data_IF_451459825024
#
_entry.id   IF_451459825024
#
_cell.length_a   1.000
_cell.length_b   1.000
_cell.length_c   1.000
_cell.angle_alpha   90.00
_cell.angle_beta   90.00
_cell.angle_gamma   90.00
#
_symmetry.space_group_name_H-M   'P 1'
#
loop_
_entity.id
_entity.type
_entity.pdbx_description
1 polymer ?
#
# COMPACT_ATOMS: atom_id res chain seq x y z
N UNK A 1 -64.78 -17.55 -11.35
CA UNK A 1 -63.85 -16.95 -10.76
C UNK A 1 -63.57 -15.63 -10.18
N UNK A 2 -64.17 -15.11 -9.20
CA UNK A 2 -64.28 -13.95 -8.91
C UNK A 2 -63.34 -13.10 -9.09
N UNK A 3 -63.40 -12.05 -9.53
CA UNK A 3 -62.12 -11.04 -9.68
C UNK A 3 -61.14 -10.38 -7.93
N UNK A 4 -62.32 -11.17 -6.81
CA UNK A 4 -61.51 -10.86 -6.15
C UNK A 4 -60.55 -12.63 -5.62
N UNK A 5 -60.97 -13.92 -6.17
CA UNK A 5 -60.21 -14.51 -5.84
C UNK A 5 -58.92 -14.68 -6.87
N UNK A 6 -58.62 -13.78 -7.54
CA UNK A 6 -57.42 -13.34 -8.57
C UNK A 6 -56.69 -12.27 -7.66
N UNK A 7 -57.14 -11.04 -7.14
CA UNK A 7 -56.70 -10.49 -6.76
C UNK A 7 -55.68 -11.24 -4.89
N UNK A 8 -56.89 -12.13 -4.33
CA UNK A 8 -55.88 -12.90 -3.23
C UNK A 8 -54.76 -13.76 -3.52
N UNK A 9 -55.01 -14.12 -4.86
CA UNK A 9 -53.78 -15.40 -5.47
C UNK A 9 -52.69 -14.54 -5.75
N UNK A 10 -53.11 -13.13 -6.26
CA UNK A 10 -51.48 -12.38 -6.62
C UNK A 10 -50.80 -11.82 -5.70
N UNK A 11 -51.90 -11.61 -4.65
CA UNK A 11 -51.24 -11.23 -3.16
C UNK A 11 -50.64 -12.17 -1.97
N UNK A 12 -50.84 -13.55 -2.48
CA UNK A 12 -50.19 -14.52 -2.06
C UNK A 12 -49.19 -14.92 -2.72
N UNK A 13 -48.83 -14.66 -3.90
CA UNK A 13 -47.79 -14.90 -4.69
C UNK A 13 -46.73 -13.71 -4.65
N UNK A 14 -47.17 -12.37 -4.39
CA UNK A 14 -46.22 -11.46 -4.14
C UNK A 14 -45.63 -11.67 -2.33
N UNK A 15 -46.62 -12.41 -1.78
CA UNK A 15 -46.10 -12.68 -0.12
C UNK A 15 -44.74 -13.56 -0.53
N UNK A 16 -44.34 -14.16 -1.36
CA UNK A 16 -43.60 -14.88 -1.55
C UNK A 16 -42.10 -14.97 -2.53
N UNK A 17 -42.19 -13.67 -2.89
CA UNK A 17 -41.15 -12.87 -4.13
C UNK A 17 -39.85 -12.30 -2.95
N UNK A 18 -40.77 -12.14 -1.52
CA UNK A 18 -40.04 -10.96 -0.49
C UNK A 18 -39.24 -11.80 0.48
N UNK A 19 -38.77 -12.85 0.27
CA UNK A 19 -38.01 -13.56 1.28
C UNK A 19 -36.48 -13.82 0.48
N UNK A 20 -36.29 -12.35 0.47
CA UNK A 20 -34.79 -12.43 0.67
C UNK A 20 -34.16 -13.35 1.64
N UNK A 21 -33.92 -14.32 1.89
CA UNK A 21 -33.22 -14.56 3.38
C UNK A 21 -31.54 -14.05 3.13
N UNK A 22 -31.59 -12.86 3.67
CA UNK A 22 -30.09 -12.81 3.88
C UNK A 22 -29.82 -13.25 4.74
N UNK A 23 -29.33 -14.54 4.85
CA UNK A 23 -28.44 -15.08 5.31
C UNK A 23 -26.97 -14.15 5.49
N UNK A 24 -27.01 -13.31 6.40
CA UNK A 24 -25.65 -13.07 6.93
C UNK A 24 -24.84 -14.27 7.21
N UNK A 25 -24.73 -14.93 6.51
CA UNK A 25 -23.28 -16.07 6.68
C UNK A 25 -22.40 -15.13 7.44
N UNK A 26 -22.37 -15.38 8.72
CA UNK A 26 -21.06 -15.54 9.55
C UNK A 26 -20.08 -16.34 8.32
N UNK A 27 -19.53 -15.51 8.01
CA UNK A 27 -18.54 -16.23 7.22
C UNK A 27 -17.92 -17.46 8.66
N UNK A 28 -18.43 -18.83 7.70
CA UNK A 28 -17.64 -19.57 8.96
C UNK A 28 -16.45 -19.98 8.24
N UNK A 29 -15.33 -19.31 8.37
CA UNK A 29 -14.05 -18.99 8.04
C UNK A 29 -13.86 -20.71 7.96
N UNK A 30 -13.27 -21.20 6.75
CA UNK A 30 -13.05 -22.80 6.90
C UNK A 30 -11.39 -22.65 7.13
N UNK A 31 -11.29 -22.01 7.92
CA UNK A 31 -9.81 -21.86 9.28
C UNK A 31 -8.42 -21.48 7.94
N UNK A 32 -9.01 -21.31 6.73
CA UNK A 32 -8.01 -20.50 5.78
C UNK A 32 -7.85 -18.62 5.56
N UNK A 33 -6.76 -18.40 5.66
CA UNK A 33 -6.42 -16.90 5.44
C UNK A 33 -6.97 -16.78 4.43
N UNK A 34 -8.33 -15.48 3.98
CA UNK A 34 -7.91 -15.23 2.71
C UNK A 34 -7.34 -14.88 1.80
N UNK A 35 -6.30 -13.63 2.69
CA UNK A 35 -5.21 -12.99 2.28
C UNK A 35 -4.10 -13.40 2.32
N UNK A 36 -4.03 -14.86 2.14
CA UNK A 36 -2.86 -15.41 2.27
C UNK A 36 -2.34 -16.03 0.38
N UNK A 37 -1.25 -15.71 -0.02
CA UNK A 37 -1.19 -16.73 -1.44
C UNK A 37 -1.08 -18.45 -0.95
N UNK A 38 -0.09 -18.41 0.14
CA UNK A 38 -0.27 -19.90 0.61
C UNK A 38 -1.30 -20.43 1.89
N UNK A 39 -1.93 -21.05 1.84
CA UNK A 39 -3.58 -21.56 2.26
C UNK A 39 -2.82 -22.20 3.12
N UNK A 40 -2.73 -21.88 4.13
CA UNK A 40 -2.22 -22.59 5.16
C UNK A 40 -3.83 -22.86 7.03
N UNK A 41 -4.12 -24.14 6.68
CA UNK A 41 -5.36 -24.56 7.62
C UNK A 41 -4.34 -23.79 8.81
N UNK A 42 -5.45 -23.13 10.21
CA UNK A 42 -5.39 -22.44 11.36
C UNK A 42 -4.79 -23.81 12.18
N UNK A 43 -5.41 -25.23 12.12
CA UNK A 43 -5.26 -26.04 13.03
C UNK A 43 -3.40 -26.69 12.60
N UNK A 44 -2.82 -26.10 11.54
CA UNK A 44 -1.56 -26.59 11.73
C UNK A 44 -0.95 -25.55 11.76
N UNK A 45 -0.99 -24.07 12.22
CA UNK A 45 -0.44 -23.30 13.26
C UNK A 45 -0.09 -23.59 14.55
N UNK A 46 1.45 -23.60 14.94
CA UNK A 46 1.71 -23.80 16.38
C UNK A 46 1.30 -22.17 17.50
N UNK A 47 1.50 -21.46 15.83
CA UNK A 47 1.69 -19.68 16.64
C UNK A 47 2.21 -19.20 15.45
N UNK A 48 1.49 -17.83 15.73
CA UNK A 48 1.35 -16.96 14.57
C UNK A 48 1.70 -15.42 15.07
N UNK A 49 2.89 -14.37 14.54
CA UNK A 49 2.63 -13.23 15.10
C UNK A 49 2.62 -12.41 13.63
N UNK A 50 1.70 -11.63 13.36
CA UNK A 50 1.91 -10.49 12.50
C UNK A 50 2.90 -9.29 12.56
N UNK A 51 3.50 -8.81 11.75
CA UNK A 51 4.93 -8.02 11.54
C UNK A 51 4.79 -7.03 10.53
N UNK A 52 5.20 -6.05 11.05
CA UNK A 52 5.02 -4.66 9.88
C UNK A 52 6.71 -4.23 9.60
N UNK A 53 7.03 -4.80 8.29
CA UNK A 53 8.13 -4.24 8.10
C UNK A 53 8.26 -3.19 7.29
N UNK A 54 8.74 -1.70 7.44
CA UNK A 54 9.45 -0.96 6.36
C UNK A 54 10.46 -1.19 5.76
N UNK A 55 10.55 -0.75 4.45
CA UNK A 55 11.19 -0.99 3.32
C UNK A 55 11.61 -0.02 2.68
N UNK A 56 13.01 0.71 2.11
CA UNK A 56 13.03 1.93 1.78
C UNK A 56 13.64 0.99 0.49
N UNK A 57 13.00 1.56 -0.83
CA UNK A 57 13.27 1.30 -1.68
C UNK A 57 14.08 1.88 -3.06
N UNK A 58 14.76 3.04 -2.17
CA UNK A 58 15.79 4.09 -2.19
C UNK A 58 17.45 3.32 -1.90
N UNK A 59 17.32 2.48 -1.14
CA UNK A 59 18.23 1.76 -0.08
C UNK A 59 19.14 0.94 -1.39
N UNK A 60 20.34 1.12 -1.45
CA UNK A 60 21.03 0.09 -2.51
C UNK A 60 20.75 -1.35 -2.72
N UNK A 61 20.07 -2.23 -1.46
CA UNK A 61 19.72 -3.30 -1.20
C UNK A 61 18.38 -3.58 -1.94
N UNK A 62 17.77 -3.01 -1.97
CA UNK A 62 15.84 -2.86 -2.40
C UNK A 62 16.24 -2.11 -3.96
N UNK A 63 16.93 -1.30 -4.61
CA UNK A 63 17.51 -0.86 -5.80
C UNK A 63 16.85 -1.87 -7.25
N UNK A 64 16.69 -3.20 -7.03
CA UNK A 64 16.36 -4.36 -7.89
C UNK A 64 14.99 -3.93 -8.03
N UNK A 65 13.75 -3.37 -6.76
CA UNK A 65 12.74 -3.02 -6.81
C UNK A 65 12.13 -1.91 -7.35
N UNK A 66 13.38 -0.99 -7.51
CA UNK A 66 13.34 0.56 -8.19
C UNK A 66 14.09 0.84 -8.85
N UNK A 67 13.78 -0.26 -10.14
CA UNK A 67 14.69 -0.27 -11.51
C UNK A 67 13.98 1.07 -12.33
N UNK A 68 14.51 2.44 -12.99
CA UNK A 68 14.07 2.82 -13.89
C UNK A 68 13.24 2.53 -14.75
N UNK A 69 11.78 3.15 -14.90
CA UNK A 69 11.11 2.96 -15.57
C UNK A 69 10.41 1.73 -15.34
N UNK A 70 10.68 0.81 -14.62
CA UNK A 70 10.55 -0.18 -13.72
C UNK A 70 9.98 0.13 -12.36
N UNK A 71 9.99 1.52 -11.50
CA UNK A 71 9.55 1.46 -10.36
C UNK A 71 8.23 0.39 -10.11
N UNK A 72 8.62 -0.13 -8.93
CA UNK A 72 7.52 -0.76 -7.96
C UNK A 72 6.31 0.09 -7.62
N UNK A 73 6.48 1.18 -7.21
CA UNK A 73 5.48 2.50 -7.23
C UNK A 73 4.52 2.81 -8.54
N UNK A 74 5.35 3.13 -9.65
CA UNK A 74 5.07 3.05 -11.23
C UNK A 74 3.79 1.98 -11.28
N UNK A 75 4.27 0.74 -11.11
CA UNK A 75 3.47 -0.29 -11.58
C UNK A 75 2.35 -0.17 -10.63
N UNK A 76 2.17 0.12 -9.36
CA UNK A 76 1.48 0.02 -8.31
C UNK A 76 -0.03 1.28 -9.12
N UNK A 77 1.07 2.15 -9.01
CA UNK A 77 0.02 3.26 -9.01
C UNK A 77 -0.79 3.26 -10.84
N UNK A 78 -0.20 3.05 -11.43
CA UNK A 78 -0.16 2.72 -13.34
C UNK A 78 -1.47 1.50 -12.77
N UNK A 79 -1.40 0.39 -12.08
CA UNK A 79 -2.41 -0.51 -11.38
C UNK A 79 -3.64 -0.45 -11.04
N UNK A 80 -3.88 0.83 -10.06
CA UNK A 80 -4.94 1.40 -9.80
C UNK A 80 -5.64 2.33 -11.38
N UNK A 81 -4.87 3.17 -11.69
CA UNK A 81 -5.08 4.17 -12.52
C UNK A 81 -5.43 3.28 -14.03
N UNK A 82 -5.68 1.80 -14.08
CA UNK A 82 -6.55 0.70 -14.95
C UNK A 82 -7.40 0.82 -14.92
N UNK A 83 -7.64 0.55 -13.39
CA UNK A 83 -8.69 -0.37 -12.25
C UNK A 83 -8.30 -1.70 -12.00
N UNK A 84 -7.37 -2.39 -12.22
CA UNK A 84 -6.54 -3.38 -12.09
C UNK A 84 -6.56 -3.79 -10.54
N UNK A 85 -5.70 -2.89 -10.15
CA UNK A 85 -6.11 -3.01 -8.54
C UNK A 85 -6.83 -1.98 -7.56
N UNK A 86 -7.19 -2.96 -6.72
CA UNK A 86 -7.78 -1.94 -5.40
C UNK A 86 -7.17 -1.29 -4.67
N UNK A 87 -7.35 -0.01 -4.30
CA UNK A 87 -6.53 0.29 -2.70
C UNK A 87 -7.73 0.06 -1.82
N UNK A 88 -6.66 -0.03 -0.87
CA UNK A 88 -7.09 0.14 0.45
C UNK A 88 -6.94 1.56 1.50
N UNK A 89 -8.37 1.91 2.23
CA UNK A 89 -7.25 2.74 3.21
C UNK A 89 -6.40 2.56 4.53
N UNK A 90 -6.42 1.44 4.53
CA UNK A 90 -5.59 0.80 5.84
C UNK A 90 -4.96 -0.71 5.47
N UNK A 91 -3.83 -1.25 5.78
CA UNK A 91 -3.09 -2.05 5.98
C UNK A 91 -3.95 -3.75 6.39
N UNK A 92 -4.97 -3.10 6.99
CA UNK A 92 -6.16 -4.82 7.15
C UNK A 92 -6.85 -4.93 6.27
N UNK A 93 -6.61 -4.50 5.05
CA UNK A 93 -7.36 -4.39 3.47
C UNK A 93 -8.49 -5.27 3.67
N UNK A 94 -9.74 -4.82 3.94
CA UNK A 94 -10.44 -5.03 4.10
C UNK A 94 -12.03 -5.18 3.34
N UNK A 95 -12.72 -5.02 2.85
CA UNK A 95 -13.75 -5.14 1.80
C UNK A 95 -14.66 -4.02 2.52
N UNK A 96 -14.50 -3.20 3.83
CA UNK A 96 -14.63 -2.18 4.47
C UNK A 96 -13.97 -0.81 4.13
N UNK A 97 -12.88 -1.09 3.78
CA UNK A 97 -11.56 -0.18 3.81
C UNK A 97 -11.40 -0.34 2.35
N UNK A 98 -11.86 -0.34 1.27
CA UNK A 98 -11.80 -0.14 -0.03
C UNK A 98 -11.82 1.62 -0.38
N UNK A 99 -11.20 1.84 -0.72
CA UNK A 99 -10.70 3.23 -1.32
C UNK A 99 -10.89 3.11 -3.05
N UNK A 100 -11.75 4.77 -2.93
CA UNK A 100 -12.17 4.70 -4.58
C UNK A 100 -11.03 5.21 -5.21
N UNK A 101 -11.43 5.13 -6.51
CA UNK A 101 -10.35 5.52 -7.31
C UNK A 101 -9.77 7.38 -7.60
N UNK A 102 -11.17 7.71 -6.92
CA UNK A 102 -11.12 9.27 -6.98
C UNK A 102 -10.11 9.53 -5.97
N UNK A 103 -10.56 9.02 -4.78
CA UNK A 103 -9.79 9.52 -3.33
C UNK A 103 -8.34 9.29 -3.37
N UNK A 104 -7.93 7.76 -3.98
CA UNK A 104 -6.24 7.99 -4.31
C UNK A 104 -5.79 8.66 -5.12
N UNK A 105 -6.63 8.96 -6.21
CA UNK A 105 -6.11 10.21 -7.13
C UNK A 105 -5.49 11.43 -6.68
N UNK A 106 -6.43 11.94 -5.78
CA UNK A 106 -6.31 13.25 -5.09
C UNK A 106 -5.10 13.10 -3.72
N UNK A 107 -5.01 11.58 -3.45
CA UNK A 107 -3.95 11.46 -2.65
C UNK A 107 -2.28 11.87 -3.27
N UNK A 108 -2.52 11.02 -4.47
CA UNK A 108 -1.22 11.24 -5.35
C UNK A 108 -0.84 12.51 -6.16
N UNK A 109 -2.04 13.43 -6.02
CA UNK A 109 -2.03 15.03 -6.24
C UNK A 109 -1.25 15.86 -5.54
N UNK A 110 -0.39 17.11 -5.88
CA UNK A 110 0.27 17.54 -5.16
C UNK A 110 -0.80 18.39 -4.73
N UNK A 111 -0.53 18.81 -3.10
CA UNK A 111 -1.51 19.37 -2.84
C UNK A 111 -1.12 21.35 -3.03
N UNK A 112 -1.90 21.43 -3.85
CA UNK A 112 -1.31 22.94 -4.23
C UNK A 112 -1.74 23.68 -2.70
N UNK A 113 -0.96 24.30 -1.98
CA UNK A 113 -0.83 24.89 -1.24
C UNK A 113 -1.71 25.73 -1.62
N UNK A 114 -2.71 26.55 -0.29
CA UNK A 114 -3.62 27.65 -0.17
C UNK A 114 -2.09 28.20 -0.29
N UNK A 115 -2.26 29.06 -1.73
CA UNK A 115 -1.20 30.71 -1.64
C UNK A 115 -2.61 31.51 -0.92
N UNK A 116 -2.57 31.38 0.40
CA UNK A 116 -2.76 32.57 1.11
C UNK A 116 -2.07 33.77 0.44
N UNK A 117 -2.81 34.72 -0.40
CA UNK A 117 -2.84 35.86 -1.34
C UNK A 117 -3.19 36.84 -0.26
N UNK A 118 -2.66 36.96 0.08
CA UNK A 118 -1.77 37.89 1.41
C UNK A 118 -0.82 38.61 1.56
N UNK A 119 -0.80 39.29 -0.05
CA UNK A 119 0.36 40.21 0.29
C UNK A 119 -0.07 41.08 -1.51
N UNK A 120 -1.20 42.03 -1.32
CA UNK A 120 -1.43 42.67 -1.77
C UNK A 120 -1.95 43.73 -1.42
N UNK A 121 -0.88 44.64 -0.46
CA UNK A 121 -0.88 46.35 -0.32
C UNK A 121 0.54 46.73 0.13
N UNK A 122 1.53 46.77 -0.67
CA UNK A 122 2.25 47.41 -0.42
C UNK A 122 2.69 48.47 -1.66
N UNK A 123 1.92 49.46 -2.13
CA UNK A 123 2.07 50.27 -2.99
C UNK A 123 3.43 50.66 -3.78
N UNK A 124 3.50 50.33 -4.60
CA UNK A 124 5.08 50.55 -5.28
C UNK A 124 4.77 51.48 -6.11
N UNK A 125 5.38 52.71 -5.99
CA UNK A 125 5.18 54.25 -7.09
C UNK A 125 4.88 53.62 -8.13
N UNK A 126 4.52 54.29 -9.02
CA UNK A 126 4.79 54.83 -10.71
C UNK A 126 5.78 54.91 -10.89
N UNK A 127 6.59 54.13 -11.80
CA UNK A 127 7.86 54.70 -12.25
C UNK A 127 7.64 54.68 -13.77
N UNK A 128 8.04 56.04 -14.09
CA UNK A 128 7.41 57.03 -15.43
C UNK A 128 8.47 56.20 -16.39
N UNK A 129 9.51 55.00 -16.40
CA UNK A 129 10.53 54.96 -17.27
C UNK A 129 10.14 53.57 -17.72
N UNK A 130 8.90 52.95 -18.10
CA UNK A 130 8.41 51.60 -18.29
C UNK A 130 8.09 51.80 -19.68
N UNK A 131 9.18 51.10 -20.26
CA UNK A 131 9.63 51.90 -22.14
C UNK A 131 8.72 49.95 -22.28
N UNK A 132 7.51 50.59 -22.94
CA UNK A 132 6.61 49.45 -24.13
C UNK A 132 7.83 49.18 -25.17
N UNK A 133 8.67 47.60 -24.52
CA UNK A 133 9.18 46.77 -25.65
C UNK A 133 7.53 45.80 -26.05
N UNK A 134 7.03 46.24 -27.08
CA UNK A 134 6.23 45.33 -27.84
C UNK A 134 7.35 43.98 -28.24
N UNK A 135 7.45 43.34 -27.34
CA UNK A 135 7.97 42.23 -28.04
C UNK A 135 7.12 40.85 -28.53
N UNK A 136 6.98 40.72 -29.71
CA UNK A 136 6.19 39.79 -30.27
C UNK A 136 6.60 38.13 -29.89
N UNK A 137 7.31 37.99 -29.53
CA UNK A 137 7.66 36.64 -29.20
C UNK A 137 7.42 36.45 -27.65
N UNK A 138 6.57 36.54 -26.86
CA UNK A 138 5.84 36.24 -26.03
C UNK A 138 5.23 34.99 -26.15
N UNK A 139 5.41 33.78 -26.20
CA UNK A 139 4.92 32.41 -26.62
C UNK A 139 4.37 32.60 -25.08
N UNK A 140 2.97 32.66 -25.10
CA UNK A 140 1.72 32.28 -23.81
C UNK A 140 2.08 30.42 -23.57
N UNK A 141 3.21 30.55 -22.63
CA UNK A 141 3.12 28.97 -22.28
C UNK A 141 1.73 28.59 -21.59
N UNK A 142 1.05 27.87 -22.47
CA UNK A 142 -0.64 27.53 -21.80
C UNK A 142 -0.32 27.02 -20.42
N UNK A 143 -0.29 27.45 -19.85
CA UNK A 143 -0.32 26.85 -18.12
C UNK A 143 -1.73 25.61 -18.05
N UNK A 144 -0.69 24.75 -18.15
CA UNK A 144 -1.80 23.25 -18.34
C UNK A 144 -2.34 23.43 -16.99
N UNK A 145 -3.51 23.87 -16.29
CA UNK A 145 -4.48 24.39 -15.13
C UNK A 145 -4.93 23.04 -14.66
N UNK A 146 -4.04 21.54 -15.07
CA UNK A 146 -4.41 20.61 -14.53
C UNK A 146 -4.16 20.08 -13.59
N UNK A 147 -4.68 18.96 -12.69
CA UNK A 147 -4.07 18.43 -11.40
C UNK A 147 -2.75 18.02 -11.69
N UNK A 148 -1.36 19.04 -10.77
CA UNK A 148 -0.26 18.27 -11.01
C UNK A 148 -0.06 16.73 -9.94
N UNK A 149 0.25 15.93 -10.73
CA UNK A 149 0.25 14.72 -10.10
C UNK A 149 1.69 14.90 -9.43
N UNK A 150 2.24 13.97 -8.59
CA UNK A 150 3.29 13.74 -7.97
C UNK A 150 4.14 12.71 -8.81
N UNK A 151 5.36 12.80 -8.94
CA UNK A 151 6.25 12.07 -9.87
C UNK A 151 5.78 10.66 -9.33
N UNK A 152 5.45 9.39 -9.96
CA UNK A 152 5.47 8.15 -8.93
C UNK A 152 7.03 7.75 -8.78
N UNK A 153 7.71 8.35 -9.34
CA UNK A 153 9.19 7.84 -8.28
C UNK A 153 9.47 8.53 -6.79
N UNK A 154 9.25 9.44 -6.93
CA UNK A 154 8.81 10.03 -4.71
C UNK A 154 8.16 9.13 -3.94
N UNK A 155 7.64 8.16 -4.40
CA UNK A 155 6.64 7.17 -3.22
C UNK A 155 7.59 5.93 -3.51
N UNK A 156 8.88 6.55 -3.15
CA UNK A 156 9.68 5.18 -2.49
C UNK A 156 9.88 4.38 -1.21
N UNK A 157 8.77 4.41 -0.33
CA UNK A 157 8.53 3.81 0.81
C UNK A 157 7.81 2.67 0.62
N UNK A 158 7.81 1.43 1.35
CA UNK A 158 6.57 0.23 1.31
C UNK A 158 6.52 -0.21 2.50
N UNK A 159 5.52 -0.33 3.40
CA UNK A 159 5.16 -1.44 4.49
C UNK A 159 4.63 -2.07 4.35
N UNK A 160 4.97 -3.30 4.58
CA UNK A 160 4.75 -5.12 4.29
C UNK A 160 3.95 -5.25 5.28
N UNK A 161 3.02 -5.77 5.40
CA UNK A 161 2.42 -6.48 6.81
C UNK A 161 2.58 -7.90 6.32
N UNK A 162 3.12 -8.48 7.30
CA UNK A 162 3.22 -10.32 7.31
C UNK A 162 2.64 -10.75 8.31
N UNK A 163 2.26 -12.15 8.08
CA UNK A 163 2.04 -13.33 9.35
C UNK A 163 3.26 -14.10 9.30
N UNK A 164 3.53 -14.24 10.58
CA UNK A 164 5.17 -15.10 10.60
C UNK A 164 4.60 -16.26 11.33
N UNK A 165 4.45 -17.33 10.79
CA UNK A 165 3.61 -18.36 11.90
C UNK A 165 4.75 -19.89 11.37
N UNK A 166 4.67 -20.87 12.46
CA UNK A 166 5.28 -22.34 12.55
C UNK A 166 4.22 -22.80 12.40
N UNK A 167 4.50 -23.82 10.64
CA UNK A 167 3.59 -25.00 10.66
C UNK A 167 4.13 -26.34 11.18
N UNK A 168 3.42 -26.56 11.83
CA UNK A 168 3.80 -28.01 12.95
C UNK A 168 3.72 -29.11 11.82
N UNK A 169 2.97 -29.61 10.67
CA UNK A 169 2.89 -30.30 9.84
C UNK A 169 4.31 -30.84 9.15
N UNK A 170 5.12 -29.20 8.81
CA UNK A 170 5.92 -29.17 8.05
C UNK A 170 7.09 -28.81 8.87
N UNK A 171 7.39 -28.44 10.07
CA UNK A 171 8.11 -27.93 11.33
C UNK A 171 8.82 -26.95 10.21
N UNK A 172 8.20 -25.98 9.23
CA UNK A 172 8.60 -25.01 9.18
C UNK A 172 7.93 -23.47 10.00
N UNK A 173 9.42 -22.49 9.54
CA UNK A 173 8.27 -21.04 9.68
C UNK A 173 8.19 -20.47 8.38
N UNK A 174 7.15 -19.78 8.53
CA UNK A 174 6.90 -18.94 7.31
C UNK A 174 6.49 -17.54 7.35
N UNK A 175 6.84 -16.46 6.70
CA UNK A 175 6.66 -15.18 6.24
C UNK A 175 5.23 -15.12 5.22
N UNK A 176 4.10 -14.88 5.61
CA UNK A 176 2.99 -14.96 4.38
C UNK A 176 2.73 -13.18 4.34
N UNK A 177 2.90 -12.63 3.24
CA UNK A 177 3.05 -11.92 2.67
C UNK A 177 1.39 -11.05 2.53
N UNK A 178 0.70 -10.34 3.63
CA UNK A 178 -1.13 -10.32 3.02
C UNK A 178 -1.34 -8.71 2.68
N UNK A 179 -0.34 -7.45 2.90
CA UNK A 179 -0.52 -6.74 2.43
C UNK A 179 0.50 -5.59 2.14
N UNK A 180 0.67 -4.83 1.00
CA UNK A 180 1.86 -3.99 1.05
C UNK A 180 1.31 -2.07 0.70
N UNK A 181 1.59 -1.57 1.59
CA UNK A 181 1.02 -0.23 1.75
C UNK A 181 2.48 0.96 1.52
N UNK A 182 1.50 1.92 0.39
CA UNK A 182 2.56 2.68 -0.55
C UNK A 182 2.30 4.27 0.77
N UNK A 183 3.92 4.41 0.90
CA UNK A 183 3.80 5.93 1.14
C UNK A 183 4.65 7.17 0.51
N UNK A 184 4.52 8.27 0.90
CA UNK A 184 5.16 9.20 0.51
C UNK A 184 6.53 9.69 1.49
N UNK A 185 7.28 9.58 1.36
CA UNK A 185 8.75 9.74 2.75
C UNK A 185 8.38 11.14 2.96
N UNK A 186 8.48 11.50 4.20
CA UNK A 186 8.37 12.81 4.71
C UNK A 186 9.52 13.34 4.45
N UNK A 187 10.83 13.47 3.68
CA UNK A 187 11.71 14.21 2.81
C UNK A 187 11.72 14.48 1.74
N UNK A 188 10.45 14.17 1.32
CA UNK A 188 9.99 14.20 -0.29
C UNK A 188 9.63 16.10 -0.07
N UNK A 189 10.21 16.51 -1.51
CA UNK A 189 9.77 18.24 -2.15
C UNK A 189 8.30 18.20 -1.61
N UNK A 190 7.39 17.07 -2.55
CA UNK A 190 5.95 16.75 -2.47
C UNK A 190 5.22 17.09 -1.44
N UNK A 191 5.88 16.53 -0.42
CA UNK A 191 5.45 16.51 1.32
C UNK A 191 5.72 17.67 2.43
N UNK A 192 4.65 18.83 2.18
CA UNK A 192 4.88 19.82 3.01
C UNK A 192 4.34 19.59 4.66
N UNK A 193 3.86 18.02 4.92
CA UNK A 193 3.44 17.90 6.21
C UNK A 193 5.40 17.64 7.61
N UNK A 194 6.14 16.93 6.26
CA UNK A 194 7.94 16.60 7.05
C UNK A 194 7.28 14.82 7.46
N UNK A 195 5.99 14.54 7.73
CA UNK A 195 6.10 13.38 8.26
C UNK A 195 5.41 12.09 6.98
N UNK A 196 6.11 10.79 6.84
CA UNK A 196 5.45 9.65 5.79
C UNK A 196 3.82 9.97 5.91
N UNK A 197 3.49 9.87 4.73
CA UNK A 197 2.11 10.10 4.46
C UNK A 197 1.55 8.48 3.36
N UNK A 198 0.49 8.10 4.55
CA UNK A 198 0.17 6.61 3.82
C UNK A 198 -0.32 7.36 2.47
N UNK A 199 -0.33 6.31 1.05
CA UNK A 199 -1.09 6.80 0.43
C UNK A 199 -2.38 5.86 -0.38
N UNK A 200 -1.86 4.56 -0.27
CA UNK A 200 -2.89 3.20 -0.54
C UNK A 200 -2.06 1.75 0.50
N UNK A 201 -2.94 1.12 0.40
CA UNK A 201 -2.62 -0.23 0.54
C UNK A 201 -3.48 -1.37 -0.10
N UNK A 202 -2.34 -2.49 -0.61
CA UNK A 202 -3.23 -3.33 -1.35
C UNK A 202 -3.04 -4.57 -0.95
N UNK A 203 -4.08 -5.53 -1.38
CA UNK A 203 -3.33 -6.76 -1.22
C UNK A 203 -2.42 -7.51 -1.43
N UNK A 204 -2.24 -8.56 -1.23
CA UNK A 204 -0.52 -9.18 -1.96
C UNK A 204 -1.02 -10.18 -3.16
N UNK A 205 -2.28 -11.32 -2.53
CA UNK A 205 -2.64 -11.77 -3.74
C UNK A 205 -2.95 -11.20 -4.96
N UNK A 206 -3.48 -9.98 -5.00
CA UNK A 206 -3.54 -9.31 -5.93
C UNK A 206 -2.29 -8.21 -6.78
N UNK A 207 -1.89 -7.89 -6.39
CA UNK A 207 -0.60 -7.74 -6.16
C UNK A 207 0.39 -8.47 -6.95
N UNK A 208 0.22 -9.75 -6.83
CA UNK A 208 0.78 -11.21 -7.09
C UNK A 208 0.77 -11.63 -8.95
N UNK A 209 -0.64 -11.25 -8.78
CA UNK A 209 -2.06 -11.57 -10.14
C UNK A 209 -1.26 -10.57 -10.98
N UNK A 210 -1.40 -9.18 -10.53
CA UNK A 210 -0.98 -8.42 -11.51
C UNK A 210 0.79 -8.32 -12.18
N UNK A 211 1.21 -8.63 -10.99
CA UNK A 211 3.03 -8.71 -11.23
C UNK A 211 2.94 -10.39 -12.51
N UNK A 212 2.43 -11.10 -12.25
CA UNK A 212 2.75 -12.33 -12.87
C UNK A 212 1.65 -11.95 -14.47
N UNK A 213 0.80 -11.06 -14.50
CA UNK A 213 0.09 -10.43 -16.19
C UNK A 213 1.27 -9.87 -16.99
N UNK A 214 2.09 -8.93 -16.26
CA UNK A 214 3.21 -8.19 -16.86
C UNK A 214 4.26 -8.49 -16.57
N UNK A 215 4.86 -9.87 -17.38
CA UNK A 215 5.94 -10.18 -17.11
C UNK A 215 7.54 -9.55 -17.03
N UNK A 216 7.41 -8.40 -18.53
CA UNK A 216 8.27 -7.57 -19.01
C UNK A 216 8.28 -6.54 -18.44
N UNK A 217 7.27 -5.80 -17.33
CA UNK A 217 7.44 -4.65 -16.70
C UNK A 217 7.84 -4.62 -15.09
N UNK A 218 7.04 -5.50 -14.66
CA UNK A 218 7.09 -6.48 -13.35
C UNK A 218 8.61 -7.18 -12.73
N UNK A 219 9.62 -6.88 -13.28
CA UNK A 219 11.01 -7.28 -12.99
C UNK A 219 11.53 -6.58 -11.69
N UNK A 220 12.25 -7.30 -10.90
CA UNK A 220 13.35 -7.38 -10.24
C UNK A 220 14.57 -7.51 -10.90
N UNK A 221 15.60 -6.10 -11.06
CA UNK A 221 16.52 -5.89 -11.85
C UNK A 221 17.47 -6.57 -11.06
N UNK A 222 18.47 -7.66 -11.74
CA UNK A 222 19.56 -8.36 -11.17
C UNK A 222 20.68 -7.90 -11.98
N UNK A 223 21.02 -6.63 -10.96
CA UNK A 223 22.55 -6.20 -11.41
C UNK A 223 23.61 -6.83 -11.82
N UNK A 224 23.81 -8.25 -10.64
CA UNK A 224 24.83 -8.91 -11.13
C UNK A 224 24.64 -9.87 -12.57
N UNK A 225 23.53 -10.43 -12.73
CA UNK A 225 23.17 -11.48 -13.48
C UNK A 225 21.69 -11.10 -14.45
N UNK A 226 22.17 -10.63 -15.47
CA UNK A 226 21.00 -9.76 -16.17
C UNK A 226 20.24 -11.00 -17.29
N UNK A 227 20.55 -12.57 -17.33
CA UNK A 227 20.03 -13.13 -17.37
C UNK A 227 19.06 -14.26 -16.34
N UNK A 228 19.01 -13.21 -15.35
CA UNK A 228 18.64 -13.94 -13.84
C UNK A 228 17.62 -13.25 -13.30
N UNK A 229 16.80 -12.34 -14.18
CA UNK A 229 15.93 -11.06 -13.76
C UNK A 229 14.78 -11.77 -13.35
N UNK A 230 14.07 -11.24 -12.01
CA UNK A 230 13.20 -12.32 -11.48
C UNK A 230 11.79 -11.69 -11.39
N UNK A 231 10.55 -11.91 -11.82
CA UNK A 231 9.64 -11.37 -11.30
C UNK A 231 9.24 -10.92 -10.63
N UNK A 232 8.49 -9.70 -9.58
CA UNK A 232 8.55 -8.66 -8.53
C UNK A 232 7.56 -9.72 -7.70
N UNK A 233 6.73 -10.29 -7.94
CA UNK A 233 6.28 -11.63 -7.13
C UNK A 233 6.86 -12.44 -6.40
N UNK A 234 7.46 -12.88 -7.13
CA UNK A 234 8.57 -14.02 -6.89
C UNK A 234 9.62 -13.28 -5.93
N UNK A 235 10.48 -12.16 -6.26
CA UNK A 235 11.52 -11.81 -5.43
C UNK A 235 10.92 -11.03 -4.06
N UNK A 236 9.26 -10.90 -4.00
CA UNK A 236 8.90 -10.48 -2.84
C UNK A 236 8.54 -12.09 -1.92
N UNK A 237 8.66 -13.35 -2.58
CA UNK A 237 8.05 -14.50 -1.79
C UNK A 237 9.29 -15.24 -1.98
N UNK A 238 10.64 -14.52 -2.24
CA UNK A 238 11.93 -15.13 -1.81
C UNK A 238 12.33 -13.94 -1.15
N UNK A 239 11.99 -12.96 -0.96
CA UNK A 239 12.35 -12.09 0.58
C UNK A 239 13.47 -11.17 0.24
N UNK A 240 13.39 -11.05 -1.26
CA UNK A 240 14.90 -10.00 -2.01
C UNK A 240 15.01 -8.51 -1.61
N UNK A 241 14.15 -8.08 -0.61
CA UNK A 241 13.99 -7.16 0.22
C UNK A 241 14.68 -6.93 1.19
N UNK A 242 15.25 -5.61 1.39
CA UNK A 242 15.51 -5.48 3.36
C UNK A 242 14.65 -4.58 3.58
N UNK A 243 14.17 -4.49 4.75
CA UNK A 243 13.52 -3.82 5.54
C UNK A 243 13.66 -3.88 6.78
N UNK A 244 13.34 -2.78 7.97
CA UNK A 244 13.26 -2.88 9.85
C UNK A 244 12.09 -3.27 9.61
N UNK A 245 11.73 -4.28 10.88
CA UNK A 245 10.37 -4.79 11.38
C UNK A 245 9.86 -2.56 12.46
N UNK A 246 8.97 -2.61 11.84
CA UNK A 246 8.59 -0.74 12.46
C UNK A 246 7.26 -1.21 13.98
N UNK A 247 7.17 -2.61 13.63
CA UNK A 247 5.72 -2.58 14.41
C UNK A 247 5.53 -4.57 14.28
N UNK A 248 5.13 -4.85 15.82
CA UNK A 248 5.31 -6.30 16.47
C UNK A 248 3.24 -6.28 16.86
N UNK A 249 2.39 -6.88 16.81
CA UNK A 249 1.02 -6.93 16.95
C UNK A 249 1.06 -6.99 18.62
N UNK A 250 1.04 -5.61 18.75
CA UNK A 250 0.14 -5.66 20.19
C UNK A 250 -1.11 -4.98 20.96
N UNK A 251 -1.28 -5.37 22.17
CA UNK A 251 -2.80 -4.72 22.70
C UNK A 251 -2.86 -3.50 22.50
N UNK A 252 -1.89 -2.67 22.53
CA UNK A 252 -1.72 -1.37 22.38
C UNK A 252 -1.50 -0.53 20.84
N UNK A 253 -1.47 -1.08 20.26
CA UNK A 253 -1.39 -0.62 18.81
C UNK A 253 0.28 -0.27 17.90
N UNK A 254 0.90 -0.03 19.17
CA UNK A 254 2.36 1.19 19.33
C UNK A 254 3.24 0.46 18.59
N UNK A 255 3.91 1.43 17.30
CA UNK A 255 5.25 1.29 17.05
C UNK A 255 6.54 1.03 17.46
N UNK A 256 7.20 0.58 17.33
CA UNK A 256 8.79 0.37 17.98
C UNK A 256 9.43 1.63 18.22
N UNK A 257 9.28 2.39 17.26
CA UNK A 257 9.86 3.53 17.69
C UNK A 257 9.30 4.74 18.22
N UNK A 258 7.53 4.38 18.79
CA UNK A 258 7.11 4.91 19.83
C UNK A 258 7.28 4.45 21.32
N UNK A 259 7.76 3.00 21.58
CA UNK A 259 8.34 2.45 22.67
C UNK A 259 9.67 3.07 23.36
N UNK A 260 10.20 3.63 21.99
CA UNK A 260 11.64 4.50 22.09
C UNK A 260 11.53 5.69 21.41
N UNK A 261 10.83 6.82 21.86
CA UNK A 261 10.24 7.87 21.66
C UNK A 261 11.95 8.49 21.65
N UNK A 262 12.83 8.63 22.67
CA UNK A 262 14.01 9.34 23.35
C UNK A 262 15.20 9.59 22.00
N UNK A 263 15.01 8.94 21.55
CA UNK A 263 16.05 9.04 20.10
C UNK A 263 15.87 7.96 18.88
N UNK A 264 15.78 8.71 17.30
CA UNK A 264 15.51 7.78 16.59
C UNK A 264 16.28 6.73 16.59
N UNK A 265 18.21 6.87 16.73
CA UNK A 265 18.94 5.97 17.13
C UNK A 265 18.22 4.80 18.09
N UNK A 266 17.46 5.17 18.76
CA UNK A 266 17.22 3.83 19.98
C UNK A 266 15.89 3.55 19.56
N UNK A 267 15.46 3.86 18.35
CA UNK A 267 14.09 3.50 17.58
C UNK A 267 15.10 1.81 16.39
N UNK A 268 15.88 2.62 15.75
CA UNK A 268 16.48 1.62 14.95
C UNK A 268 17.21 0.52 15.44
N UNK A 269 17.82 0.64 16.17
CA UNK A 269 18.54 0.06 17.34
C UNK A 269 17.20 -0.98 18.30
N UNK A 270 16.21 -1.13 18.48
CA UNK A 270 15.25 -1.69 18.68
C UNK A 270 14.46 -2.44 17.87
N UNK A 271 14.52 -1.86 16.44
CA UNK A 271 14.00 -2.37 15.50
C UNK A 271 15.04 -3.90 15.00
N UNK A 272 16.19 -3.47 15.06
CA UNK A 272 17.21 -4.48 14.71
C UNK A 272 17.24 -5.82 15.97
N UNK A 273 16.53 -5.30 17.09
CA UNK A 273 17.08 -6.33 18.82
C UNK A 273 15.74 -6.77 18.45
N UNK A 274 14.91 -6.81 17.84
CA UNK A 274 13.00 -6.95 17.51
C UNK A 274 13.55 -8.24 16.83
N UNK A 275 14.48 -7.91 15.28
CA UNK A 275 14.96 -8.74 14.93
C UNK A 275 15.97 -10.05 15.12
N UNK A 276 16.55 -9.73 15.86
CA UNK A 276 17.55 -10.62 16.52
C UNK A 276 16.89 -11.33 17.69
N UNK A 277 15.64 -10.87 18.38
CA UNK A 277 14.80 -12.00 19.32
C UNK A 277 14.25 -13.17 18.43
N UNK A 278 13.20 -12.20 17.29
CA UNK A 278 12.77 -13.33 16.40
C UNK A 278 13.78 -14.71 15.96
N UNK A 279 15.08 -14.00 15.66
CA UNK A 279 16.34 -14.65 15.06
C UNK A 279 16.56 -16.13 16.24
N UNK A 280 16.27 -15.58 17.17
CA UNK A 280 16.92 -16.47 18.31
C UNK A 280 16.01 -17.41 18.74
N UNK A 281 14.61 -16.67 19.03
CA UNK A 281 13.35 -17.45 19.38
C UNK A 281 13.02 -18.99 18.35
N UNK A 282 13.65 -18.66 17.08
CA UNK A 282 13.25 -19.35 15.84
C UNK A 282 14.48 -20.37 16.15
N UNK A 283 15.57 -19.90 16.39
CA UNK A 283 16.93 -20.99 16.90
C UNK A 283 16.37 -21.70 17.86
N UNK A 284 15.50 -21.58 19.21
CA UNK A 284 15.40 -22.25 20.07
C UNK A 284 13.89 -23.19 19.50
N UNK A 285 13.19 -22.96 18.89
CA UNK A 285 12.18 -24.16 18.02
C UNK A 285 12.70 -25.41 17.93
N UNK A 286 14.32 -25.26 17.44
CA UNK A 286 14.96 -26.55 16.70
C UNK A 286 15.42 -27.19 17.99
N UNK A 287 15.89 -26.55 19.08
CA UNK A 287 16.58 -27.27 20.37
C UNK A 287 15.98 -28.64 20.88
N UNK A 288 14.50 -28.67 20.31
CA UNK A 288 14.08 -29.93 21.42
C UNK A 288 13.43 -31.04 20.38
#
# INVERSE_FOLDING_TARGET
MSKLNKIFVLFVLLSFASVDETYSQAEVSDGYNPLSLRQVHESYLLWKKTLWRRVDLGEKQNKPFFARNRELSKILIEGVEKGVLIPYLNDSVNDDNVMSREEFLQRITQDEGEEEDEFTDAGFVDDPFAVLDDDPFVVEEEEETGPQFIPKREFNIIEIREDLYFDRIHSRIYFDIQAISLYLPGDSFFNLGGFEKPVASFRFIDLYNLFKSMPKEAIWFNETNIAQHKNLGDAFLLRLFKGLIVKIANADDIRVSELYANSRKDGIMASVQVEQDLMEWESNLWEY
#
